data_IF_554204096315
#
_entry.id   IF_554204096315
#
_cell.length_a   1.000
_cell.length_b   1.000
_cell.length_c   1.000
_cell.angle_alpha   90.00
_cell.angle_beta   90.00
_cell.angle_gamma   90.00
#
_symmetry.space_group_name_H-M   'P 1'
#
loop_
_entity.id
_entity.type
_entity.pdbx_description
1 polymer ?
#
# COMPACT_ATOMS: atom_id res chain seq x y z
N UNK A 1 -17.63 17.82 -13.06
CA UNK A 1 -16.95 16.34 -13.62
C UNK A 1 -16.60 16.44 -14.86
N UNK A 2 -15.30 14.93 -14.86
CA UNK A 2 -14.37 15.28 -16.56
C UNK A 2 -15.28 13.96 -17.01
N UNK A 3 -15.67 14.33 -18.10
CA UNK A 3 -15.85 13.20 -18.93
C UNK A 3 -15.39 13.35 -20.63
N UNK A 4 -15.08 12.23 -21.04
CA UNK A 4 -14.56 12.18 -22.82
C UNK A 4 -15.63 12.64 -23.49
N UNK A 5 -16.75 12.89 -23.31
CA UNK A 5 -17.57 12.96 -24.25
C UNK A 5 -18.79 14.61 -24.29
N UNK A 6 -18.11 15.24 -23.36
CA UNK A 6 -18.38 16.92 -22.79
C UNK A 6 -18.25 17.31 -23.73
N UNK A 7 -17.97 17.61 -24.97
CA UNK A 7 -17.47 18.45 -25.95
C UNK A 7 -16.46 19.37 -25.50
N UNK A 8 -15.32 18.97 -25.09
CA UNK A 8 -14.35 19.06 -24.40
C UNK A 8 -13.02 18.17 -24.35
N UNK A 9 -11.77 18.81 -24.73
CA UNK A 9 -10.99 17.49 -24.49
C UNK A 9 -10.97 17.46 -23.17
N UNK A 10 -10.57 15.65 -22.90
CA UNK A 10 -10.17 15.68 -21.28
C UNK A 10 -8.90 16.53 -20.45
N UNK A 11 -8.02 17.12 -21.67
CA UNK A 11 -6.94 17.75 -20.80
C UNK A 11 -7.49 19.46 -20.53
N UNK A 12 -8.85 20.08 -21.68
CA UNK A 12 -9.27 21.06 -21.53
C UNK A 12 -9.69 21.26 -19.86
N UNK A 13 -10.99 19.78 -19.60
CA UNK A 13 -11.39 19.73 -18.52
C UNK A 13 -10.35 20.30 -17.30
N UNK A 14 -9.70 18.71 -17.15
CA UNK A 14 -8.43 18.74 -16.54
C UNK A 14 -7.86 20.15 -15.91
N UNK A 15 -7.48 21.45 -17.17
CA UNK A 15 -6.82 22.27 -17.05
C UNK A 15 -7.86 23.36 -16.17
N UNK A 16 -9.14 23.23 -16.34
CA UNK A 16 -10.17 24.20 -16.21
C UNK A 16 -10.47 23.87 -14.58
N UNK A 17 -10.30 22.44 -14.35
CA UNK A 17 -10.86 22.03 -12.62
C UNK A 17 -9.62 22.01 -11.80
N UNK A 18 -7.92 22.52 -12.22
CA UNK A 18 -7.08 22.15 -11.60
C UNK A 18 -6.13 21.07 -11.15
N UNK A 19 -6.68 19.67 -11.97
CA UNK A 19 -6.25 18.36 -11.79
C UNK A 19 -5.45 17.86 -12.91
N UNK A 20 -4.39 17.45 -11.98
CA UNK A 20 -3.18 16.54 -13.44
C UNK A 20 -3.97 15.40 -14.03
N UNK A 21 -3.98 15.91 -15.02
CA UNK A 21 -4.87 14.72 -16.73
C UNK A 21 -4.02 13.06 -15.74
N UNK A 22 -2.85 13.10 -15.40
CA UNK A 22 -2.12 11.76 -14.72
C UNK A 22 -2.68 11.11 -14.06
N UNK A 23 -3.89 12.05 -12.65
CA UNK A 23 -4.96 11.48 -11.94
C UNK A 23 -5.93 11.13 -12.23
N UNK A 24 -6.29 12.06 -13.37
CA UNK A 24 -8.32 10.97 -13.91
C UNK A 24 -7.57 9.95 -14.50
N UNK A 25 -6.30 9.66 -15.03
CA UNK A 25 -6.27 8.21 -15.69
C UNK A 25 -5.47 7.47 -14.66
N UNK A 26 -5.83 7.76 -13.76
CA UNK A 26 -5.03 6.56 -12.22
C UNK A 26 -5.84 6.27 -12.09
N UNK A 27 -6.34 4.88 -12.24
CA UNK A 27 -6.80 4.04 -11.33
C UNK A 27 -6.24 3.66 -10.32
N UNK A 28 -6.98 3.67 -8.82
CA UNK A 28 -6.04 2.52 -8.07
C UNK A 28 -5.98 1.24 -8.00
N UNK A 29 -4.93 0.53 -8.02
CA UNK A 29 -4.88 -0.68 -8.10
C UNK A 29 -5.08 -1.44 -7.14
N UNK A 30 -5.99 -1.83 -6.68
CA UNK A 30 -5.87 -3.40 -5.57
C UNK A 30 -5.20 -3.88 -5.27
N UNK A 31 -4.45 -4.17 -3.98
CA UNK A 31 -3.42 -4.94 -3.98
C UNK A 31 -3.65 -6.41 -4.49
N UNK A 32 -2.59 -6.45 -5.38
CA UNK A 32 -2.22 -8.10 -5.70
C UNK A 32 -2.74 -8.96 -4.30
N UNK A 33 -3.32 -10.26 -4.78
CA UNK A 33 -2.93 -11.53 -3.17
C UNK A 33 -1.96 -11.80 -2.75
N UNK A 34 -0.92 -11.77 -3.78
CA UNK A 34 0.59 -11.41 -3.23
C UNK A 34 1.04 -10.20 -1.49
N UNK A 35 0.23 -9.58 -2.71
CA UNK A 35 1.27 -8.17 -1.56
C UNK A 35 -0.18 -8.37 -0.03
N UNK A 36 -1.04 -8.84 -0.35
CA UNK A 36 -1.90 -8.96 0.79
C UNK A 36 -1.51 -10.42 2.18
N UNK A 37 -1.29 -11.41 1.66
CA UNK A 37 -0.18 -12.48 1.95
C UNK A 37 1.32 -11.71 2.68
N UNK A 38 1.74 -11.04 1.82
CA UNK A 38 3.10 -10.20 3.10
C UNK A 38 2.52 -9.48 3.83
N UNK A 39 1.48 -8.69 3.29
CA UNK A 39 1.30 -7.58 4.69
C UNK A 39 1.01 -8.39 5.69
N UNK A 40 -0.19 -9.43 5.88
CA UNK A 40 -0.53 -10.22 6.80
C UNK A 40 0.53 -11.24 7.32
N UNK A 41 1.76 -11.45 6.76
CA UNK A 41 3.02 -12.14 7.41
C UNK A 41 3.74 -11.37 8.07
N UNK A 42 4.32 -10.12 7.30
CA UNK A 42 4.41 -8.67 8.34
C UNK A 42 3.92 -8.40 9.71
N UNK A 43 2.52 -8.46 9.65
CA UNK A 43 1.54 -8.05 10.92
C UNK A 43 2.05 -8.65 11.76
N UNK A 44 1.68 -10.40 11.74
CA UNK A 44 2.20 -11.38 12.59
C UNK A 44 3.83 -10.86 13.13
N UNK A 45 4.26 -10.97 12.01
CA UNK A 45 5.79 -11.28 12.81
C UNK A 45 5.98 -9.66 13.69
N UNK A 46 5.40 -8.76 13.21
CA UNK A 46 5.26 -7.49 14.06
C UNK A 46 4.94 -7.69 15.09
N UNK A 47 3.68 -7.88 15.17
CA UNK A 47 2.62 -8.47 16.70
C UNK A 47 3.41 -9.23 17.60
N UNK A 48 4.71 -10.03 17.09
CA UNK A 48 5.30 -10.67 17.79
C UNK A 48 6.43 -9.84 18.69
N UNK A 49 6.79 -9.00 17.80
CA UNK A 49 7.87 -8.29 17.67
C UNK A 49 7.78 -6.51 17.75
N UNK A 50 7.05 -5.92 18.50
CA UNK A 50 6.75 -4.99 18.16
C UNK A 50 7.68 -3.80 18.29
N UNK A 51 8.90 -4.11 18.42
CA UNK A 51 10.41 -3.07 18.50
C UNK A 51 10.87 -3.38 17.14
N UNK A 52 10.33 -4.05 15.91
CA UNK A 52 11.33 -4.23 15.48
C UNK A 52 10.72 -3.78 13.88
N UNK A 53 11.99 -2.59 13.38
CA UNK A 53 12.06 -1.92 12.20
C UNK A 53 11.96 -2.34 11.18
N UNK A 54 11.99 -1.90 9.93
CA UNK A 54 12.11 -2.30 8.84
C UNK A 54 13.38 -3.49 8.31
N UNK A 55 14.81 -3.52 8.79
CA UNK A 55 15.54 -4.06 8.62
C UNK A 55 15.31 -5.53 9.65
N UNK A 56 14.87 -5.42 10.77
CA UNK A 56 14.52 -6.35 11.59
C UNK A 56 13.39 -7.58 10.52
N UNK A 57 12.41 -6.94 10.34
CA UNK A 57 11.23 -7.59 9.88
C UNK A 57 11.60 -8.44 8.28
N UNK A 58 12.81 -7.52 7.37
CA UNK A 58 13.28 -8.39 6.38
C UNK A 58 13.71 -9.49 6.96
N UNK A 59 14.66 -9.29 7.79
CA UNK A 59 15.09 -10.70 8.22
C UNK A 59 14.75 -11.66 8.51
N UNK A 60 13.64 -11.31 9.52
CA UNK A 60 12.43 -12.33 9.34
C UNK A 60 11.73 -13.05 8.40
N UNK A 61 11.55 -12.04 7.77
CA UNK A 61 10.69 -12.68 6.30
C UNK A 61 11.90 -13.80 5.68
N UNK A 62 13.09 -13.02 5.17
CA UNK A 62 13.54 -14.29 4.69
C UNK A 62 14.31 -15.51 5.21
N UNK A 63 13.74 -15.34 6.81
CA UNK A 63 14.42 -16.67 7.41
C UNK A 63 12.94 -17.71 7.11
N UNK A 64 12.06 -17.09 7.31
CA UNK A 64 10.82 -17.32 6.40
C UNK A 64 10.85 -18.23 4.92
N UNK A 65 11.77 -17.71 4.26
CA UNK A 65 11.53 -18.60 2.73
C UNK A 65 11.16 -16.99 1.77
N UNK A 66 10.87 -15.85 2.62
CA UNK A 66 10.34 -15.05 1.71
C UNK A 66 11.36 -13.45 1.28
N UNK A 67 12.23 -13.84 0.30
CA UNK A 67 13.13 -12.27 -0.28
C UNK A 67 12.34 -11.07 -0.84
N UNK A 68 12.00 -10.21 0.49
CA UNK A 68 11.82 -8.77 0.00
C UNK A 68 13.12 -7.73 0.28
N UNK A 69 12.81 -7.07 -0.66
CA UNK A 69 13.49 -6.06 0.10
C UNK A 69 13.22 -4.90 0.78
N UNK A 70 14.11 -3.98 1.96
CA UNK A 70 13.92 -3.45 3.32
C UNK A 70 13.17 -1.76 2.36
N UNK A 71 13.41 -1.56 1.40
CA UNK A 71 12.40 -0.35 0.92
C UNK A 71 11.43 -0.50 1.06
N UNK A 72 11.03 -2.21 0.06
CA UNK A 72 9.60 -2.59 0.19
C UNK A 72 9.07 -2.67 1.15
N UNK A 73 9.89 -3.48 2.37
CA UNK A 73 9.16 -3.50 3.77
C UNK A 73 8.90 -2.24 4.38
N UNK A 74 10.08 -1.12 4.57
CA UNK A 74 9.29 0.22 4.86
C UNK A 74 8.02 0.89 4.38
N UNK A 75 8.28 0.91 2.52
CA UNK A 75 6.62 0.64 2.19
C UNK A 75 5.42 0.60 2.75
N UNK A 76 5.56 -1.23 2.93
CA UNK A 76 4.47 -2.06 3.40
C UNK A 76 3.93 -1.26 4.64
N UNK A 77 5.13 -0.70 5.95
CA UNK A 77 5.12 -0.79 6.49
C UNK A 77 4.24 0.82 7.20
N UNK A 78 4.63 2.08 5.92
CA UNK A 78 3.96 3.15 6.14
C UNK A 78 2.32 2.80 5.61
N UNK A 79 1.80 1.96 4.68
CA UNK A 79 1.01 1.68 4.48
C UNK A 79 0.03 0.85 5.75
N UNK A 80 0.08 0.77 6.50
CA UNK A 80 -0.09 -0.49 7.59
C UNK A 80 -0.34 0.52 8.70
N UNK A 81 -0.47 1.48 8.99
CA UNK A 81 -0.48 2.35 10.07
C UNK A 81 -1.43 2.41 11.02
N UNK A 82 -2.67 2.22 10.68
CA UNK A 82 -3.87 2.21 11.68
C UNK A 82 -4.39 0.38 11.96
N UNK A 83 -3.55 -0.83 11.82
CA UNK A 83 -4.02 -1.51 12.40
C UNK A 83 -3.38 -2.27 13.73
N UNK A 84 -1.97 -1.95 13.68
CA UNK A 84 -0.87 -2.31 15.11
C UNK A 84 -1.61 -2.04 16.25
N UNK A 85 -2.68 -1.12 16.72
CA UNK A 85 -3.44 -1.17 18.01
C UNK A 85 -4.42 -2.28 18.29
N UNK A 86 -5.04 -2.64 17.28
CA UNK A 86 -6.66 -3.69 16.78
C UNK A 86 -6.15 -5.10 17.07
N UNK A 87 -5.19 -5.55 17.88
CA UNK A 87 -4.88 -7.21 17.88
C UNK A 87 -5.69 -7.17 19.33
N UNK A 88 -6.83 -7.14 19.32
CA UNK A 88 -7.54 -7.51 20.33
C UNK A 88 -9.51 -7.46 19.79
N UNK A 89 -9.41 -8.76 18.79
CA UNK A 89 -10.96 -8.83 18.09
C UNK A 89 -10.61 -9.42 17.07
N UNK A 90 -10.82 -11.20 17.21
CA UNK A 90 -11.12 -11.82 16.28
C UNK A 90 -10.69 -13.25 17.19
N UNK A 91 -11.42 -14.08 17.85
CA UNK A 91 -11.93 -15.19 17.71
C UNK A 91 -11.93 -15.56 16.99
#
# INVERSE_FOLDING_TARGET
MIAPEAGLSVSRQCALLAVARSSFYYRSRPESGAELELLKRLDRIFTDNPVYGSRRLQVALLRDGISVGRRRVRRLMRKFQPLFRRSLDVD
#
